data_IF_344794404924
#
_entry.id   IF_344794404924
#
_cell.length_a   1.000
_cell.length_b   1.000
_cell.length_c   1.000
_cell.angle_alpha   90.00
_cell.angle_beta   90.00
_cell.angle_gamma   90.00
#
_symmetry.space_group_name_H-M   'P 1'
#
loop_
_entity.id
_entity.type
_entity.pdbx_description
1 polymer ?
#
# COMPACT_ATOMS: atom_id res chain seq x y z
N UNK A 1 10.93 15.81 2.58
CA UNK A 1 10.25 15.96 1.97
C UNK A 1 8.74 15.93 2.47
N UNK A 2 7.81 16.94 2.43
CA UNK A 2 6.43 16.79 2.73
C UNK A 2 5.78 15.47 2.87
N UNK A 3 4.43 14.76 2.99
CA UNK A 3 3.60 13.95 2.99
C UNK A 3 3.33 14.02 1.18
N UNK A 4 3.65 13.03 0.55
CA UNK A 4 2.77 12.85 -0.73
C UNK A 4 1.51 13.12 -0.93
N UNK A 5 0.37 12.70 -0.27
CA UNK A 5 -0.51 12.97 -0.04
C UNK A 5 -0.65 14.68 -0.24
N UNK A 6 -0.23 15.74 0.55
CA UNK A 6 -0.08 16.94 -0.10
C UNK A 6 0.07 17.46 -0.81
N UNK A 7 1.30 16.72 -1.47
CA UNK A 7 2.00 17.49 -2.60
C UNK A 7 1.37 16.92 -3.99
N UNK A 8 0.37 15.72 -3.99
CA UNK A 8 -0.31 14.80 -5.11
C UNK A 8 -1.79 15.79 -4.92
N UNK A 9 -2.01 16.41 -4.36
CA UNK A 9 -3.38 16.83 -4.00
C UNK A 9 -4.13 15.48 -4.14
N UNK A 10 -3.79 14.74 -4.23
CA UNK A 10 -5.18 13.31 -3.71
C UNK A 10 -5.89 13.36 -2.59
N UNK A 11 -6.74 12.64 -2.49
CA UNK A 11 -7.98 12.63 -1.46
C UNK A 11 -7.52 11.75 -0.44
N UNK A 12 -6.97 10.57 -1.03
CA UNK A 12 -6.74 9.27 0.24
C UNK A 12 -5.35 8.37 -0.92
N UNK A 13 -4.07 7.85 0.36
CA UNK A 13 -3.65 7.33 -0.38
C UNK A 13 -3.87 5.50 0.22
N UNK A 14 -3.93 4.82 -0.87
CA UNK A 14 -3.99 3.18 -0.37
C UNK A 14 -2.33 2.94 -0.58
N UNK A 15 -2.07 2.44 0.19
CA UNK A 15 -0.70 2.17 0.49
C UNK A 15 -0.67 0.57 1.04
N UNK A 16 0.47 0.08 0.36
CA UNK A 16 0.94 -1.50 0.59
C UNK A 16 -0.14 -2.46 -0.29
N UNK A 17 0.08 -3.53 0.00
CA UNK A 17 -0.77 -4.47 -0.86
C UNK A 17 -2.35 -3.84 -0.60
N UNK A 18 -3.06 -3.35 -1.78
CA UNK A 18 -4.31 -2.96 -1.28
C UNK A 18 -5.51 -3.38 -1.56
N UNK A 19 -4.99 -4.92 -2.40
CA UNK A 19 -6.33 -5.66 -2.89
C UNK A 19 -7.70 -5.37 -1.39
N UNK A 20 -7.47 -5.57 -0.39
CA UNK A 20 -8.68 -5.03 0.31
C UNK A 20 -9.25 -4.16 0.43
N UNK A 21 -7.99 -3.04 0.62
CA UNK A 21 -8.65 -1.72 0.99
C UNK A 21 -9.05 -0.71 -0.16
N UNK A 22 -8.93 -1.67 -1.22
CA UNK A 22 -9.57 -0.64 -2.53
C UNK A 22 -11.07 -1.37 -2.80
N UNK A 23 -11.22 -2.67 -2.15
CA UNK A 23 -12.79 -2.93 -2.46
C UNK A 23 -13.80 -2.13 -1.38
N UNK A 24 -12.85 -2.11 0.01
CA UNK A 24 -13.57 -1.33 1.11
C UNK A 24 -13.76 0.28 1.08
N UNK A 25 -13.15 0.67 0.05
CA UNK A 25 -12.91 2.21 -0.62
C UNK A 25 -14.18 1.97 -1.84
N UNK A 26 -14.11 1.09 -2.67
CA UNK A 26 -15.07 1.07 -3.68
C UNK A 26 -17.05 0.95 -2.76
N UNK A 27 -17.22 -0.10 -1.77
CA UNK A 27 -18.09 -0.21 -1.08
C UNK A 27 -18.76 0.70 -0.02
N UNK A 28 -17.92 1.99 0.38
CA UNK A 28 -18.08 2.66 1.45
C UNK A 28 -18.44 4.08 0.35
N UNK A 29 -17.93 4.02 -0.95
CA UNK A 29 -17.88 4.78 -1.94
C UNK A 29 -19.65 4.87 -2.24
N UNK A 30 -19.88 3.75 -2.77
CA UNK A 30 -20.81 3.19 -3.08
C UNK A 30 -22.19 2.96 -2.51
N UNK A 31 -21.88 3.01 -1.18
CA UNK A 31 -22.92 3.22 0.12
C UNK A 31 -23.35 4.58 0.41
N UNK A 32 -22.85 5.40 -0.41
CA UNK A 32 -22.84 7.11 -0.24
C UNK A 32 -22.27 7.73 0.87
N UNK A 33 -20.66 7.07 0.94
CA UNK A 33 -19.69 7.74 2.48
C UNK A 33 -18.81 8.70 1.50
N UNK A 34 -18.57 9.88 2.00
CA UNK A 34 -17.82 10.93 0.96
C UNK A 34 -16.35 10.34 1.47
N UNK A 35 -15.33 10.39 0.65
CA UNK A 35 -14.14 10.05 0.43
C UNK A 35 -13.29 11.03 1.49
N UNK A 36 -14.06 12.11 1.91
CA UNK A 36 -13.32 12.94 2.99
C UNK A 36 -13.41 11.81 4.29
N UNK A 37 -14.68 11.26 4.35
CA UNK A 37 -15.33 10.45 5.92
C UNK A 37 -14.39 9.16 6.02
N UNK A 38 -13.47 8.51 4.68
CA UNK A 38 -12.75 7.12 4.62
C UNK A 38 -11.43 7.41 5.70
N UNK A 39 -11.83 7.47 6.90
CA UNK A 39 -10.78 7.57 7.93
C UNK A 39 -10.29 6.00 8.68
N UNK A 40 -11.42 4.84 8.53
CA UNK A 40 -11.72 3.77 8.48
C UNK A 40 -10.64 2.80 8.26
N UNK A 41 -10.06 3.10 6.77
CA UNK A 41 -9.83 1.67 6.30
C UNK A 41 -8.54 1.67 6.53
N UNK A 42 -7.97 0.14 6.83
CA UNK A 42 -6.81 -0.08 7.13
C UNK A 42 -5.77 0.09 5.37
N UNK A 43 -4.77 0.05 5.89
CA UNK A 43 -3.46 0.52 4.58
C UNK A 43 -4.08 1.65 4.10
N UNK A 44 -4.43 2.75 4.32
CA UNK A 44 -4.60 4.03 4.09
C UNK A 44 -4.17 4.92 4.43
N UNK A 45 -4.06 6.10 3.90
CA UNK A 45 -3.70 7.54 4.84
C UNK A 45 -4.46 9.02 4.05
N UNK A 46 -5.07 9.57 4.92
CA UNK A 46 -5.86 10.60 4.81
C UNK A 46 -5.55 12.05 6.11
N UNK A 47 -6.26 12.95 5.32
CA UNK A 47 -6.04 14.50 6.06
C UNK A 47 -7.21 14.62 7.01
N UNK A 48 -6.63 15.88 7.74
CA UNK A 48 -7.76 16.12 8.54
C UNK A 48 -7.43 17.42 9.64
N UNK A 49 -8.33 18.46 9.43
CA UNK A 49 -7.84 19.93 10.12
C UNK A 49 -8.20 19.55 11.39
N UNK A 50 -8.91 18.34 12.22
CA UNK A 50 -9.38 18.13 13.58
C UNK A 50 -8.54 17.24 14.10
N UNK A 51 -7.99 17.86 15.40
CA UNK A 51 -7.08 17.13 16.19
C UNK A 51 -7.73 15.51 16.68
N UNK A 52 -9.17 16.72 17.25
CA UNK A 52 -10.21 15.87 17.86
C UNK A 52 -10.93 14.03 17.52
N UNK A 53 -10.52 14.51 16.06
CA UNK A 53 -10.90 13.47 15.19
C UNK A 53 -9.83 12.12 15.53
N UNK A 54 -9.08 12.57 15.84
CA UNK A 54 -7.65 11.30 15.51
C UNK A 54 -7.11 10.52 16.75
N UNK A 55 -8.06 9.40 16.94
CA UNK A 55 -8.38 8.24 18.28
C UNK A 55 -6.85 7.25 17.68
N UNK A 56 -6.64 6.90 19.22
CA UNK A 56 -5.60 5.93 19.39
C UNK A 56 -4.47 6.05 18.60
N UNK A 57 -3.97 6.74 18.26
CA UNK A 57 -2.97 7.54 17.27
C UNK A 57 -1.44 7.94 18.03
N UNK A 58 -0.54 7.17 17.32
CA UNK A 58 0.99 7.49 17.75
C UNK A 58 1.29 8.81 17.03
N UNK A 59 1.37 10.05 18.04
CA UNK A 59 1.98 11.37 16.94
C UNK A 59 3.37 11.12 16.92
N UNK A 60 3.80 11.32 15.81
CA UNK A 60 5.72 11.56 15.37
C UNK A 60 5.77 12.73 15.59
N UNK A 61 7.32 13.47 15.33
CA UNK A 61 7.24 14.77 15.77
C UNK A 61 6.72 15.56 14.42
N UNK A 62 6.52 16.74 14.90
CA UNK A 62 5.90 17.50 13.68
C UNK A 62 7.07 17.87 12.38
N UNK A 63 6.06 18.50 11.30
CA UNK A 63 7.29 18.20 9.58
C UNK A 63 7.55 19.30 9.96
N UNK A 64 7.85 20.56 10.75
CA UNK A 64 8.87 21.86 10.28
C UNK A 64 9.95 21.10 11.88
N UNK A 65 9.72 20.67 12.91
CA UNK A 65 10.64 20.26 13.91
C UNK A 65 11.61 19.35 12.70
N UNK A 66 11.05 17.90 12.26
CA UNK A 66 11.42 17.07 11.78
C UNK A 66 12.50 18.13 10.35
N UNK A 67 12.12 18.91 9.80
CA UNK A 67 12.86 19.63 8.73
C UNK A 67 14.01 19.88 9.52
N UNK A 68 13.93 20.76 10.86
CA UNK A 68 15.48 21.24 11.40
C UNK A 68 16.39 19.94 12.14
N UNK A 69 15.43 18.92 12.10
CA UNK A 69 16.45 18.06 13.49
C UNK A 69 16.43 16.81 12.60
N UNK A 70 17.81 16.23 12.24
CA UNK A 70 17.80 14.72 11.68
C UNK A 70 17.86 13.68 12.49
N UNK A 71 17.78 13.84 13.54
CA UNK A 71 17.66 12.84 15.08
C UNK A 71 16.10 12.95 14.99
N UNK A 72 14.94 14.19 15.19
CA UNK A 72 13.90 13.59 14.97
C UNK A 72 13.33 12.88 13.89
N UNK A 73 13.65 13.57 12.38
CA UNK A 73 13.62 12.02 11.58
C UNK A 73 14.04 10.92 11.38
N UNK A 74 15.27 10.58 12.13
CA UNK A 74 15.77 9.15 12.50
C UNK A 74 14.38 8.53 13.37
N UNK A 75 14.21 9.11 14.78
CA UNK A 75 13.06 8.54 15.42
C UNK A 75 11.95 8.62 15.09
N UNK A 76 11.31 9.42 13.85
CA UNK A 76 9.96 9.24 13.29
C UNK A 76 9.89 7.97 12.20
N UNK A 77 11.30 7.69 11.58
CA UNK A 77 11.55 6.80 10.85
C UNK A 77 11.47 5.15 11.85
N UNK A 78 12.12 5.24 13.18
CA UNK A 78 11.80 4.66 14.02
C UNK A 78 10.69 4.20 14.31
N UNK A 79 9.85 4.87 14.82
CA UNK A 79 8.00 4.94 15.17
C UNK A 79 7.42 4.18 13.74
N UNK A 80 7.52 4.45 12.64
CA UNK A 80 6.85 4.13 11.68
C UNK A 80 7.17 2.56 11.21
N UNK A 81 8.32 2.43 11.05
CA UNK A 81 9.41 1.13 11.11
C UNK A 81 8.38 0.33 12.12
N UNK A 82 8.41 0.19 13.50
CA UNK A 82 7.56 -0.50 14.22
C UNK A 82 6.10 -0.92 14.33
N UNK A 83 5.92 0.12 13.74
CA UNK A 83 4.09 0.50 13.22
C UNK A 83 4.14 -0.14 11.92
N UNK A 84 4.72 -0.75 10.85
CA UNK A 84 4.75 -1.32 10.11
C UNK A 84 4.41 -2.29 9.64
N UNK A 85 4.02 -3.05 11.10
CA UNK A 85 3.33 -4.54 11.14
C UNK A 85 1.49 -4.62 11.37
N UNK A 86 0.89 -5.20 10.22
CA UNK A 86 -0.44 -5.31 9.90
C UNK A 86 -1.32 -6.22 11.07
N UNK A 87 -0.53 -6.54 12.26
CA UNK A 87 -1.58 -7.31 13.43
C UNK A 87 -1.02 -6.39 14.83
N UNK A 88 0.10 -5.39 14.49
CA UNK A 88 0.68 -4.69 16.31
C UNK A 88 0.45 -3.47 15.66
N UNK A 89 0.82 -2.95 14.54
CA UNK A 89 0.97 -1.58 14.22
C UNK A 89 -0.62 -0.96 14.23
N UNK A 90 -0.13 0.43 14.64
CA UNK A 90 -1.07 1.22 15.11
C UNK A 90 -1.02 2.60 14.00
N UNK A 91 -2.43 3.51 14.34
CA UNK A 91 -2.31 4.48 13.77
C UNK A 91 -1.58 5.33 14.06
N UNK A 92 -0.70 6.18 12.92
CA UNK A 92 0.36 7.39 13.46
C UNK A 92 -0.38 8.70 12.74
N UNK A 93 0.01 9.50 13.39
CA UNK A 93 -0.28 11.04 12.89
C UNK A 93 1.00 11.83 12.83
N UNK A 94 0.83 12.69 11.36
CA UNK A 94 2.07 13.51 11.78
C UNK A 94 1.67 15.23 11.42
N UNK A 95 1.66 16.36 12.51
CA UNK A 95 0.86 17.83 12.27
C UNK A 95 2.05 18.43 10.94
N UNK A 96 1.38 18.63 10.26
CA UNK A 96 1.97 20.22 9.25
C UNK A 96 1.84 21.55 9.74
N UNK A 97 0.68 21.95 10.25
CA UNK A 97 -0.06 22.94 10.92
C UNK A 97 -0.68 22.83 11.84
N UNK A 98 -1.51 23.93 12.71
CA UNK A 98 -2.31 23.72 13.81
C UNK A 98 -3.73 23.14 12.94
N UNK A 99 -3.95 23.12 11.43
CA UNK A 99 -5.31 22.39 11.27
C UNK A 99 -4.71 21.30 10.16
N UNK A 100 -3.58 21.19 9.82
CA UNK A 100 -3.06 19.91 8.88
C UNK A 100 -2.31 18.82 9.79
N UNK A 101 -3.34 17.65 9.45
CA UNK A 101 -2.38 16.36 10.00
C UNK A 101 -2.50 15.48 9.46
N UNK A 102 -1.50 14.85 8.84
CA UNK A 102 -1.73 13.49 8.13
C UNK A 102 -1.62 12.30 9.00
N UNK A 103 -3.00 11.40 8.74
CA UNK A 103 -2.92 10.45 9.27
C UNK A 103 -3.18 8.76 8.36
N UNK A 104 -2.11 7.92 9.08
CA UNK A 104 -1.88 6.78 8.35
C UNK A 104 -2.52 5.68 9.15
N UNK A 105 -3.30 5.10 9.07
CA UNK A 105 -3.74 4.02 9.12
C UNK A 105 -2.70 3.09 9.49
N UNK A 106 -3.29 1.79 10.22
CA UNK A 106 -2.32 0.79 10.20
C UNK A 106 -2.40 -0.28 9.27
N UNK A 107 -1.73 -0.67 8.39
CA UNK A 107 -1.41 -1.85 7.42
C UNK A 107 -2.55 -2.52 7.01
N UNK A 108 -3.09 -2.92 5.59
CA UNK A 108 -3.94 -3.76 5.61
C UNK A 108 -3.34 -5.12 6.17
N UNK A 109 -4.60 -6.03 6.83
CA UNK A 109 -3.96 -7.37 6.75
C UNK A 109 -3.55 -8.19 5.62
N UNK A 110 -2.88 -9.03 5.41
CA UNK A 110 -1.88 -9.94 4.79
C UNK A 110 -3.42 -11.09 4.11
N UNK A 111 -3.21 -10.81 2.94
CA UNK A 111 -4.47 -11.91 2.19
C UNK A 111 -4.29 -13.79 2.74
N UNK A 112 -5.00 -14.50 2.94
CA UNK A 112 -5.41 -15.46 3.21
C UNK A 112 -4.57 -16.06 1.39
N UNK A 113 -4.32 -17.31 1.49
CA UNK A 113 -3.83 -18.32 0.35
C UNK A 113 -5.20 -18.34 -0.06
N UNK A 114 -6.03 -18.60 -0.35
CA UNK A 114 -7.59 -18.64 -0.80
C UNK A 114 -7.77 -17.34 -1.74
N UNK A 115 -7.55 -16.21 -1.05
CA UNK A 115 -8.20 -14.59 -1.32
C UNK A 115 -6.24 -14.49 -2.34
N UNK A 116 -5.22 -14.95 -2.04
CA UNK A 116 -4.27 -14.88 -3.24
C UNK A 116 -4.42 -15.51 -4.13
N UNK A 117 -5.04 -16.81 -4.22
CA UNK A 117 -5.58 -17.22 -5.41
C UNK A 117 -6.92 -16.50 -6.42
N UNK A 118 -7.65 -16.46 -5.67
CA UNK A 118 -8.94 -15.56 -6.34
C UNK A 118 -7.89 -14.21 -7.25
N UNK A 119 -7.12 -13.28 -6.59
CA UNK A 119 -6.70 -12.39 -7.06
C UNK A 119 -6.00 -12.82 -8.65
N UNK A 120 -5.34 -14.10 -8.16
CA UNK A 120 -4.17 -14.58 -9.40
C UNK A 120 -5.28 -15.21 -10.12
N UNK A 121 -6.50 -15.72 -9.89
CA UNK A 121 -7.61 -16.04 -11.23
C UNK A 121 -8.69 -15.09 -11.65
N UNK A 122 -7.91 -13.94 -11.47
CA UNK A 122 -8.68 -12.97 -12.13
C UNK A 122 -8.03 -13.06 -13.78
N UNK A 123 -8.68 -12.61 -14.97
CA UNK A 123 -8.44 -12.76 -16.43
C UNK A 123 -7.72 -11.36 -16.16
N UNK A 124 -6.20 -11.42 -16.07
CA UNK A 124 -5.18 -10.20 -16.83
C UNK A 124 -4.99 -10.44 -18.02
N UNK A 125 -4.62 -9.52 -18.83
CA UNK A 125 -4.08 -9.15 -19.97
C UNK A 125 -3.13 -9.75 -20.78
N UNK A 126 -1.98 -10.11 -20.00
CA UNK A 126 -1.22 -9.81 -20.08
C UNK A 126 -0.45 -9.29 -21.21
N UNK A 127 -1.12 -7.96 -21.22
CA UNK A 127 -0.79 -7.20 -23.10
C UNK A 127 -0.31 -5.48 -22.17
N UNK A 128 0.70 -4.53 -23.05
CA UNK A 128 1.03 -4.05 -22.57
C UNK A 128 -0.52 -2.99 -22.77
N UNK A 129 -0.69 -1.51 -22.53
CA UNK A 129 -1.97 -0.99 -22.48
C UNK A 129 -1.95 -0.22 -23.90
N UNK A 130 -3.11 -0.64 -24.58
CA UNK A 130 -2.88 -0.21 -25.99
C UNK A 130 -1.79 1.45 -26.20
N UNK A 131 -2.67 2.27 -24.95
CA UNK A 131 -1.74 3.68 -25.45
C UNK A 131 -0.88 3.77 -24.92
N UNK A 132 0.10 2.83 -24.56
CA UNK A 132 1.76 3.02 -24.64
C UNK A 132 2.37 2.48 -26.25
N UNK A 133 1.59 1.53 -26.86
CA UNK A 133 2.01 0.90 -28.34
C UNK A 133 1.69 2.40 -29.20
N UNK A 134 1.50 3.57 -28.83
CA UNK A 134 2.00 4.34 -29.89
C UNK A 134 3.26 4.85 -29.53
N UNK A 135 3.89 4.92 -28.73
CA UNK A 135 5.08 5.41 -28.19
C UNK A 135 6.19 4.47 -28.25
N UNK A 136 5.89 3.20 -28.72
CA UNK A 136 6.85 2.40 -29.07
C UNK A 136 6.85 1.40 -28.09
N UNK A 137 7.58 -0.24 -28.00
CA UNK A 137 7.97 -1.11 -27.46
C UNK A 137 8.34 -0.57 -25.91
N UNK A 138 7.50 -1.38 -24.97
CA UNK A 138 7.76 -1.39 -23.06
C UNK A 138 8.95 -2.52 -22.86
N UNK A 139 10.23 -1.67 -22.72
CA UNK A 139 11.46 -2.83 -22.89
C UNK A 139 11.23 -3.89 -21.83
N UNK A 140 10.76 -3.66 -20.87
CA UNK A 140 10.64 -4.35 -19.40
C UNK A 140 9.10 -5.61 -20.00
N UNK A 141 8.60 -5.08 -20.97
CA UNK A 141 7.47 -6.47 -20.87
C UNK A 141 8.00 -7.71 -21.29
N UNK A 142 8.23 -8.06 -22.16
CA UNK A 142 9.22 -9.69 -22.76
C UNK A 142 9.91 -10.30 -21.58
N UNK A 143 10.66 -9.34 -20.07
CA UNK A 143 11.21 -10.00 -19.22
C UNK A 143 9.89 -10.32 -18.00
N UNK A 144 9.10 -10.02 -18.49
CA UNK A 144 7.78 -10.07 -17.46
C UNK A 144 6.75 -10.47 -17.80
N UNK A 145 6.49 -10.61 -19.29
CA UNK A 145 5.20 -11.37 -19.92
C UNK A 145 4.79 -12.49 -18.63
N UNK A 146 5.76 -13.32 -18.57
CA UNK A 146 5.51 -14.59 -18.08
C UNK A 146 6.11 -15.28 -16.88
N UNK A 147 5.97 -14.36 -16.30
CA UNK A 147 6.22 -14.67 -15.04
C UNK A 147 5.57 -14.80 -13.88
N UNK A 148 5.53 -15.86 -12.68
CA UNK A 148 5.01 -16.37 -11.98
C UNK A 148 5.16 -15.73 -10.75
N UNK A 149 4.22 -15.38 -9.91
CA UNK A 149 4.54 -14.38 -8.63
C UNK A 149 3.96 -15.56 -7.58
N UNK A 150 4.86 -16.14 -7.03
CA UNK A 150 4.16 -17.56 -6.40
C UNK A 150 3.77 -16.78 -4.62
N UNK A 151 4.75 -15.98 -4.27
CA UNK A 151 4.64 -15.38 -2.95
C UNK A 151 4.63 -13.75 -2.94
N UNK A 152 4.12 -13.23 -1.73
CA UNK A 152 4.06 -11.76 -1.25
C UNK A 152 5.04 -11.36 -0.45
N UNK A 153 5.82 -10.65 0.23
CA UNK A 153 6.19 -10.54 1.59
C UNK A 153 7.51 -10.66 1.47
N UNK A 154 7.95 -10.56 3.18
CA UNK A 154 9.70 -11.07 3.29
C UNK A 154 9.86 -10.25 4.65
N UNK A 155 10.39 -11.44 5.41
CA UNK A 155 11.24 -11.21 6.04
C UNK A 155 12.51 -10.51 6.64
N UNK A 156 13.07 -10.57 5.49
CA UNK A 156 14.81 -10.50 5.71
C UNK A 156 14.79 -8.48 6.37
N UNK A 157 13.89 -7.62 6.18
CA UNK A 157 14.28 -6.31 6.59
C UNK A 157 15.76 -5.55 6.26
N UNK A 158 16.53 -6.08 4.99
CA UNK A 158 17.63 -5.53 4.46
C UNK A 158 17.44 -4.05 4.59
N UNK A 159 18.75 -3.29 5.27
CA UNK A 159 18.49 -1.68 5.34
C UNK A 159 18.42 -0.99 4.17
N UNK A 160 18.62 -1.59 2.58
CA UNK A 160 18.78 -0.91 1.23
C UNK A 160 17.05 -1.27 0.69
N UNK A 161 16.27 -2.28 1.32
CA UNK A 161 15.59 -2.55 0.32
C UNK A 161 13.67 -2.45 1.01
N UNK A 162 12.84 -1.86 0.34
CA UNK A 162 11.66 -1.33 0.59
C UNK A 162 10.69 -2.46 0.50
N UNK A 163 10.90 -3.27 -0.26
CA UNK A 163 10.50 -4.70 -0.20
C UNK A 163 8.95 -5.10 1.11
N UNK A 164 9.91 -4.95 2.36
CA UNK A 164 9.31 -5.02 3.69
C UNK A 164 7.89 -4.06 3.80
N UNK A 165 8.14 -2.60 3.35
CA UNK A 165 7.60 -1.38 3.63
C UNK A 165 6.31 -1.36 3.05
N UNK A 166 6.33 -2.27 1.21
CA UNK A 166 5.65 -2.41 0.51
C UNK A 166 4.57 -3.21 0.64
N UNK A 167 5.14 -4.41 0.92
CA UNK A 167 5.07 -5.64 0.79
C UNK A 167 4.21 -6.60 2.32
N UNK A 168 5.28 -5.67 3.24
CA UNK A 168 4.85 -6.48 4.76
C UNK A 168 5.97 -7.79 5.01
N UNK A 169 6.12 -8.24 6.11
CA UNK A 169 7.05 -8.75 6.21
C UNK A 169 6.21 -10.58 6.64
N UNK A 170 5.16 -10.39 6.44
CA UNK A 170 4.74 -11.87 6.66
C UNK A 170 4.06 -12.19 5.23
N UNK A 171 5.09 -13.68 4.81
CA UNK A 171 4.33 -14.14 3.71
C UNK A 171 3.40 -14.76 3.26
N UNK A 172 2.94 -14.20 2.35
CA UNK A 172 1.73 -14.77 1.58
C UNK A 172 1.63 -15.63 0.41
N UNK A 173 1.39 -16.45 0.60
CA UNK A 173 1.79 -17.50 -0.55
C UNK A 173 0.53 -18.14 -1.43
N UNK A 174 0.50 -18.26 -2.65
CA UNK A 174 -0.84 -18.90 -3.80
C UNK A 174 -0.52 -20.08 -3.48
N UNK A 175 -1.42 -21.18 -3.57
CA UNK A 175 -1.36 -22.83 -3.95
C UNK A 175 -0.88 -22.73 -5.27
N UNK A 176 -0.10 -24.29 -4.96
CA UNK A 176 0.10 -25.07 -5.95
C UNK A 176 -0.36 -24.95 -7.24
N UNK A 177 -2.12 -25.23 -7.03
CA UNK A 177 -2.87 -25.86 -7.94
C UNK A 177 -3.04 -24.20 -9.08
N UNK A 178 -3.03 -23.11 -8.16
CA UNK A 178 -3.21 -21.77 -8.54
C UNK A 178 -2.00 -21.47 -9.35
N UNK A 179 -0.84 -21.89 -9.04
CA UNK A 179 0.20 -21.76 -10.14
C UNK A 179 0.48 -22.34 -11.35
N UNK A 180 0.21 -24.03 -11.02
CA UNK A 180 -0.31 -24.46 -12.08
C UNK A 180 -1.58 -24.12 -13.30
N UNK A 181 -2.19 -23.83 -12.52
CA UNK A 181 -3.41 -23.10 -13.37
C UNK A 181 -3.11 -21.88 -14.34
N UNK A 182 -2.01 -21.28 -13.75
CA UNK A 182 -1.58 -19.91 -14.23
C UNK A 182 -0.34 -19.87 -15.60
N UNK A 183 0.37 -21.33 -15.31
CA UNK A 183 1.48 -21.98 -16.01
C UNK A 183 0.93 -22.17 -17.69
N UNK A 184 -0.11 -23.09 -17.09
CA UNK A 184 -0.86 -23.87 -17.82
C UNK A 184 -1.47 -22.58 -19.04
N UNK A 185 -2.32 -21.58 -18.14
CA UNK A 185 -3.04 -19.93 -19.01
C UNK A 185 -1.58 -19.96 -20.25
N UNK A 186 -0.47 -19.63 -19.55
CA UNK A 186 0.68 -18.96 -20.12
C UNK A 186 0.78 -19.74 -21.46
N UNK A 187 0.92 -20.95 -21.22
CA UNK A 187 1.21 -21.81 -22.43
C UNK A 187 0.47 -21.66 -23.44
N UNK A 188 -0.69 -21.78 -23.47
CA UNK A 188 -2.13 -21.09 -24.54
C UNK A 188 -1.68 -19.35 -25.19
N UNK A 189 -0.86 -18.82 -24.12
CA UNK A 189 -1.00 -17.08 -24.53
C UNK A 189 0.01 -16.93 -25.85
N UNK A 190 -0.81 -16.03 -26.79
CA UNK A 190 0.11 -16.32 -28.23
C UNK A 190 1.08 -15.07 -27.80
#
# INVERSE_FOLDING_TARGET
KRSLLLDSGADLISYGMGERSIVEIADALASGISIRDLTFVNGTVYKTSHKEDIYDAIFLPDYESMKADKTLYAKSFGIQQKNADPIRGKRMAEQYSEHLFIVQNPPAKPLSQEEMDEIYDLPFQRAVHPSCLTQGEVPAFSEIKFSLTSNRGCFGGCSFCALTFHQGRIIQTRSHESLIREAEQMTHDP
#
